data_IF_877758280390
#
_entry.id   IF_877758280390
#
_cell.length_a   1.000
_cell.length_b   1.000
_cell.length_c   1.000
_cell.angle_alpha   90.00
_cell.angle_beta   90.00
_cell.angle_gamma   90.00
#
_symmetry.space_group_name_H-M   'P 1'
#
loop_
_entity.id
_entity.type
_entity.pdbx_description
1 polymer ?
#
# COMPACT_ATOMS: atom_id res chain seq x y z
N UNK A 1 -12.04 -19.14 10.76
CA UNK A 1 -13.33 -19.20 10.71
C UNK A 1 -13.61 -19.08 8.88
N UNK A 2 -13.92 -20.48 8.05
CA UNK A 2 -14.56 -20.45 7.00
C UNK A 2 -15.99 -19.92 6.85
N UNK A 3 -15.79 -18.51 6.49
CA UNK A 3 -17.32 -18.25 5.68
C UNK A 3 -17.82 -18.57 5.00
N UNK A 4 -18.41 -19.83 4.93
CA UNK A 4 -19.50 -20.89 4.44
C UNK A 4 -20.83 -19.81 3.50
N UNK A 5 -20.75 -18.96 2.49
CA UNK A 5 -21.45 -17.92 2.09
C UNK A 5 -23.03 -19.25 1.56
N UNK A 6 -23.74 -19.50 2.14
CA UNK A 6 -25.15 -19.54 1.51
C UNK A 6 -25.81 -19.03 0.35
N UNK A 7 -24.88 -18.28 -0.69
CA UNK A 7 -24.98 -17.49 -1.70
C UNK A 7 -25.29 -18.59 -2.76
N UNK A 8 -26.32 -18.55 -3.57
CA UNK A 8 -25.75 -19.33 -4.76
C UNK A 8 -25.01 -18.66 -5.96
N UNK A 9 -24.41 -19.06 -7.27
CA UNK A 9 -23.49 -18.29 -7.92
C UNK A 9 -24.32 -17.18 -8.61
N UNK A 10 -24.90 -17.50 -8.79
CA UNK A 10 -26.22 -15.92 -9.12
C UNK A 10 -26.03 -14.82 -8.47
N UNK A 11 -26.12 -15.21 -7.11
CA UNK A 11 -26.10 -13.97 -6.16
C UNK A 11 -24.96 -13.43 -6.16
N UNK A 12 -23.84 -14.25 -6.43
CA UNK A 12 -22.30 -13.69 -6.42
C UNK A 12 -22.01 -13.09 -7.09
N UNK A 13 -22.25 -13.53 -8.54
CA UNK A 13 -22.25 -12.52 -9.47
C UNK A 13 -22.94 -11.62 -10.03
N UNK A 14 -24.19 -11.54 -9.01
CA UNK A 14 -24.81 -10.10 -9.21
C UNK A 14 -24.28 -9.17 -8.13
N UNK A 15 -23.43 -9.60 -7.06
CA UNK A 15 -22.91 -9.07 -6.19
C UNK A 15 -21.45 -8.20 -6.36
N UNK A 16 -20.73 -9.27 -7.54
CA UNK A 16 -19.74 -8.76 -7.72
C UNK A 16 -20.35 -7.68 -8.71
N UNK A 17 -21.44 -7.73 -9.58
CA UNK A 17 -21.64 -6.67 -10.77
C UNK A 17 -21.94 -5.57 -10.20
N UNK A 18 -22.79 -5.68 -8.89
CA UNK A 18 -23.33 -4.21 -8.49
C UNK A 18 -22.21 -3.66 -7.39
N UNK A 19 -21.05 -4.37 -7.00
CA UNK A 19 -20.29 -4.09 -6.27
C UNK A 19 -19.20 -2.62 -7.31
N UNK A 20 -18.90 -3.62 -8.60
CA UNK A 20 -18.32 -2.91 -9.52
C UNK A 20 -18.94 -1.25 -10.11
N UNK A 21 -20.26 -1.32 -10.03
CA UNK A 21 -21.22 -0.70 -10.86
C UNK A 21 -20.77 0.79 -10.10
N UNK A 22 -21.36 0.78 -8.38
CA UNK A 22 -21.10 1.27 -7.64
C UNK A 22 -19.47 1.95 -7.15
N UNK A 23 -18.69 0.90 -7.23
CA UNK A 23 -16.89 1.30 -7.23
C UNK A 23 -15.98 1.61 -8.35
N UNK A 24 -16.90 2.35 -9.56
CA UNK A 24 -16.16 2.75 -11.04
C UNK A 24 -14.93 3.32 -10.91
N UNK A 25 -14.73 3.89 -10.13
CA UNK A 25 -13.19 4.53 -9.74
C UNK A 25 -12.39 3.63 -9.54
N UNK A 26 -12.79 2.46 -8.19
CA UNK A 26 -11.80 1.48 -7.93
C UNK A 26 -11.37 0.07 -9.70
N UNK A 27 -12.38 0.49 -10.01
CA UNK A 27 -11.98 -1.27 -11.53
C UNK A 27 -11.79 -0.10 -12.10
N UNK A 28 -11.49 1.16 -12.37
CA UNK A 28 -11.12 2.29 -13.24
C UNK A 28 -9.13 2.26 -13.15
N UNK A 29 -9.49 2.41 -12.09
CA UNK A 29 -7.51 2.47 -10.85
C UNK A 29 -7.52 0.72 -11.60
N UNK A 30 -7.80 -0.24 -11.16
CA UNK A 30 -7.46 -1.60 -11.88
C UNK A 30 -7.00 -1.98 -13.22
N UNK A 31 -7.65 -1.21 -14.15
CA UNK A 31 -7.58 -1.77 -15.44
C UNK A 31 -6.24 -0.56 -15.86
N UNK A 32 -6.28 0.61 -14.94
CA UNK A 32 -4.51 1.66 -15.15
C UNK A 32 -3.86 0.45 -14.80
N UNK A 33 -4.03 0.28 -14.02
CA UNK A 33 -2.76 -1.11 -13.34
C UNK A 33 -2.59 -2.10 -14.14
N UNK A 34 -3.26 -2.76 -15.19
CA UNK A 34 -3.21 -3.68 -15.81
C UNK A 34 -2.45 -3.16 -16.90
N UNK A 35 -2.79 -1.78 -17.50
CA UNK A 35 -2.23 -1.32 -18.71
C UNK A 35 -0.54 -0.88 -18.39
N UNK A 36 -0.48 -0.22 -17.26
CA UNK A 36 1.18 -0.68 -16.40
C UNK A 36 1.59 -1.40 -16.62
N UNK A 37 1.04 -3.37 -15.75
CA UNK A 37 1.71 -4.24 -16.48
C UNK A 37 2.03 -4.57 -18.00
N UNK A 38 0.89 -4.54 -18.46
CA UNK A 38 1.31 -4.85 -20.00
C UNK A 38 2.85 -4.02 -20.15
N UNK A 39 2.39 -2.27 -20.29
CA UNK A 39 3.62 -1.77 -20.29
C UNK A 39 5.06 -1.76 -20.16
N UNK A 40 4.86 -2.39 -18.95
CA UNK A 40 6.35 -2.61 -18.57
C UNK A 40 6.66 -4.29 -18.92
N UNK A 41 6.14 -5.11 -18.89
CA UNK A 41 5.84 -6.71 -20.00
C UNK A 41 6.49 -5.89 -21.25
N UNK A 42 5.99 -4.78 -21.90
CA UNK A 42 6.32 -5.06 -23.72
C UNK A 42 7.52 -3.71 -23.49
N UNK A 43 8.31 -3.21 -22.81
CA UNK A 43 9.14 -2.12 -21.85
C UNK A 43 10.36 -2.39 -23.37
N UNK A 44 10.81 -1.70 -23.90
CA UNK A 44 11.65 -1.22 -25.27
C UNK A 44 12.51 0.39 -25.20
N UNK A 45 13.04 0.37 -25.83
CA UNK A 45 14.38 1.15 -25.82
C UNK A 45 13.41 2.29 -26.24
N UNK A 46 12.40 2.69 -26.60
CA UNK A 46 11.79 3.94 -27.20
C UNK A 46 10.71 4.40 -25.29
N UNK A 47 10.63 3.31 -24.82
CA UNK A 47 9.76 3.39 -23.90
C UNK A 47 10.52 4.16 -22.71
N UNK A 48 9.27 5.09 -22.28
CA UNK A 48 9.96 6.23 -21.24
C UNK A 48 9.01 5.87 -19.71
N UNK A 49 9.41 6.53 -18.22
CA UNK A 49 8.74 6.44 -17.76
C UNK A 49 7.64 7.48 -17.44
N UNK A 50 6.29 6.87 -16.60
CA UNK A 50 5.39 8.43 -16.63
C UNK A 50 4.68 7.62 -15.19
N UNK A 51 3.79 9.11 -14.57
CA UNK A 51 3.39 8.69 -13.49
C UNK A 51 1.78 8.12 -13.56
N UNK A 52 1.76 7.47 -12.92
CA UNK A 52 0.22 6.30 -12.69
C UNK A 52 -0.57 7.18 -11.92
N UNK A 53 -0.35 8.16 -11.65
CA UNK A 53 -1.30 9.01 -10.62
C UNK A 53 -0.89 10.64 -10.72
N UNK A 54 -2.07 11.35 -10.37
CA UNK A 54 -2.16 12.79 -10.84
C UNK A 54 -1.62 13.71 -9.77
N UNK A 55 -1.01 13.09 -8.53
CA UNK A 55 0.06 13.41 -7.82
C UNK A 55 1.29 13.36 -8.03
N UNK A 56 1.75 12.96 -9.06
CA UNK A 56 3.01 12.35 -9.15
C UNK A 56 3.64 11.13 -8.27
N UNK A 57 3.01 10.66 -7.53
CA UNK A 57 3.84 9.89 -6.13
C UNK A 57 4.36 8.65 -6.65
N UNK A 58 3.17 8.15 -8.13
CA UNK A 58 3.84 6.60 -8.34
C UNK A 58 4.53 6.58 -9.73
N UNK A 59 5.93 6.09 -10.20
CA UNK A 59 6.28 6.70 -11.41
C UNK A 59 6.41 4.55 -11.58
N UNK A 60 6.19 4.53 -12.85
CA UNK A 60 6.05 3.39 -13.40
C UNK A 60 6.97 3.43 -14.41
N UNK A 61 8.22 2.36 -14.08
CA UNK A 61 9.60 2.00 -14.49
C UNK A 61 9.49 0.67 -15.30
N UNK A 62 10.60 0.51 -16.12
CA UNK A 62 10.77 -1.18 -16.22
C UNK A 62 10.68 -2.22 -15.65
N UNK A 63 11.11 -2.14 -14.70
CA UNK A 63 11.41 -3.37 -13.31
C UNK A 63 9.87 -3.37 -12.47
N UNK A 64 8.93 -2.31 -12.09
CA UNK A 64 8.73 -1.84 -11.20
C UNK A 64 7.82 -0.34 -11.24
N UNK A 65 6.99 0.13 -10.18
CA UNK A 65 6.87 1.11 -9.35
C UNK A 65 7.79 1.62 -8.89
N UNK A 66 8.13 3.15 -9.13
CA UNK A 66 9.09 3.96 -7.92
C UNK A 66 7.98 4.76 -6.59
N UNK A 67 8.15 4.52 -5.40
CA UNK A 67 7.40 5.23 -4.96
C UNK A 67 7.64 6.17 -4.05
N UNK A 68 7.55 7.82 -3.13
CA UNK A 68 7.55 8.70 -3.22
C UNK A 68 9.19 9.04 -2.29
N UNK A 69 9.37 7.98 -1.87
CA UNK A 69 10.36 7.61 -0.66
C UNK A 69 11.46 7.01 -1.65
N UNK A 70 11.49 7.25 -3.15
CA UNK A 70 12.74 6.54 -3.50
C UNK A 70 12.81 5.25 -3.72
N UNK A 71 11.44 4.08 -2.78
CA UNK A 71 11.80 2.93 -2.83
C UNK A 71 11.09 2.40 -4.01
N UNK A 72 11.03 1.17 -4.60
CA UNK A 72 10.63 0.08 -5.56
C UNK A 72 9.97 -0.84 -5.31
N UNK A 73 8.40 -1.01 -5.73
CA UNK A 73 8.15 -1.96 -5.92
C UNK A 73 8.61 -3.21 -7.35
N UNK A 74 8.82 -3.90 -7.30
CA UNK A 74 9.72 -4.89 -8.10
C UNK A 74 8.91 -5.52 -8.62
N UNK A 75 8.66 -5.84 -10.09
CA UNK A 75 8.47 -7.11 -10.87
C UNK A 75 9.06 -7.69 -11.83
N UNK A 76 9.84 -8.05 -11.08
CA UNK A 76 11.29 -9.00 -12.16
C UNK A 76 11.05 -10.01 -13.31
N UNK A 77 11.12 -9.80 -14.81
CA UNK A 77 11.37 -10.97 -15.48
C UNK A 77 9.14 -10.59 -15.49
N UNK A 78 8.81 -9.57 -15.29
CA UNK A 78 7.32 -10.07 -16.01
C UNK A 78 7.13 -9.69 -17.21
N UNK A 79 5.73 -10.91 -17.10
CA UNK A 79 5.59 -11.45 -18.66
C UNK A 79 4.36 -11.39 -18.54
N UNK A 80 4.17 -11.68 -19.81
CA UNK A 80 2.23 -12.32 -20.27
C UNK A 80 2.57 -13.22 -20.42
N UNK A 81 2.18 -14.29 -19.74
CA UNK A 81 2.31 -16.13 -19.34
C UNK A 81 0.31 -16.81 -20.29
N UNK A 82 0.95 -17.34 -21.48
CA UNK A 82 -0.36 -18.51 -21.88
C UNK A 82 -0.31 -19.66 -21.78
N UNK A 83 0.69 -19.86 -21.00
CA UNK A 83 0.86 -21.64 -20.96
C UNK A 83 -0.20 -22.30 -19.99
N UNK A 84 -1.69 -21.55 -19.66
CA UNK A 84 -2.19 -21.96 -19.33
C UNK A 84 -3.70 -21.66 -19.61
N UNK A 85 -4.90 -22.01 -19.62
CA UNK A 85 -6.22 -21.94 -19.88
C UNK A 85 -6.66 -20.32 -19.98
N UNK A 86 -6.32 -19.76 -19.18
CA UNK A 86 -6.21 -18.34 -19.00
C UNK A 86 -4.96 -17.13 -18.33
N UNK A 87 -5.04 -17.35 -19.97
CA UNK A 87 -3.52 -16.29 -19.86
C UNK A 87 -3.60 -15.27 -18.78
N UNK A 88 -2.45 -14.73 -17.98
CA UNK A 88 -2.28 -13.94 -16.88
C UNK A 88 -0.93 -12.96 -17.08
N UNK A 89 -0.71 -12.30 -16.17
CA UNK A 89 0.76 -12.15 -16.13
C UNK A 89 1.40 -12.68 -15.07
N UNK A 90 2.89 -12.84 -15.20
CA UNK A 90 3.32 -13.41 -14.30
C UNK A 90 4.99 -12.96 -14.09
N UNK A 91 5.83 -12.80 -13.05
CA UNK A 91 6.81 -12.37 -12.45
C UNK A 91 7.48 -12.84 -11.43
N UNK A 92 8.97 -12.40 -11.48
CA UNK A 92 9.53 -13.60 -10.51
C UNK A 92 9.76 -13.33 -9.19
N UNK A 93 9.25 -14.18 -8.45
CA UNK A 93 8.82 -13.81 -6.95
C UNK A 93 10.16 -14.78 -6.54
N UNK A 94 10.38 -14.87 -5.13
CA UNK A 94 11.31 -15.47 -4.31
C UNK A 94 11.29 -17.26 -4.52
N UNK A 95 9.87 -17.63 -4.82
CA UNK A 95 9.76 -19.01 -4.66
C UNK A 95 8.89 -19.42 -6.02
N UNK A 96 9.44 -18.83 -7.11
CA UNK A 96 9.46 -18.94 -8.55
C UNK A 96 8.09 -18.00 -9.32
N UNK A 97 7.29 -18.19 -10.38
CA UNK A 97 6.85 -17.16 -10.96
C UNK A 97 5.31 -17.04 -9.86
N UNK A 98 5.12 -15.64 -9.87
CA UNK A 98 3.85 -15.61 -9.24
C UNK A 98 2.59 -14.51 -10.15
N UNK A 99 1.26 -14.53 -10.15
CA UNK A 99 0.37 -13.94 -11.08
C UNK A 99 0.41 -12.89 -10.37
N UNK A 100 0.29 -11.86 -11.46
CA UNK A 100 -0.61 -10.27 -10.68
C UNK A 100 -1.12 -10.02 -11.54
N UNK A 101 -2.08 -9.24 -10.98
CA UNK A 101 -3.15 -8.41 -12.27
C UNK A 101 -3.76 -6.83 -11.08
N UNK A 102 -3.77 -5.91 -12.40
CA UNK A 102 -4.16 -4.30 -11.69
C UNK A 102 -4.91 -4.13 -10.44
N UNK A 103 -5.66 -5.24 -10.26
CA UNK A 103 -5.81 -5.01 -8.43
C UNK A 103 -4.83 -5.47 -7.72
N UNK A 104 -4.06 -6.93 -7.63
CA UNK A 104 -3.00 -6.68 -7.21
C UNK A 104 -2.44 -5.41 -6.79
N UNK A 105 -1.95 -4.99 -8.23
CA UNK A 105 -1.00 -3.80 -8.20
C UNK A 105 -1.48 -2.88 -7.25
N UNK A 106 -2.95 -2.22 -7.14
CA UNK A 106 -3.71 -1.18 -6.28
C UNK A 106 -3.10 -1.87 -4.91
N UNK A 107 -3.24 -2.99 -4.35
CA UNK A 107 -3.49 -3.56 -2.75
C UNK A 107 -1.78 -3.49 -2.86
N UNK A 108 -0.72 -4.13 -3.36
CA UNK A 108 1.23 -3.65 -2.98
C UNK A 108 1.63 -2.18 -2.69
N UNK A 109 0.70 -1.52 -3.79
CA UNK A 109 0.81 0.11 -3.65
C UNK A 109 0.16 0.81 -2.87
N UNK A 110 -0.75 0.88 -2.06
CA UNK A 110 -1.50 0.97 -0.86
C UNK A 110 -0.76 0.05 -0.08
N UNK A 111 -0.55 -0.79 0.50
CA UNK A 111 -0.25 -1.34 1.42
C UNK A 111 1.55 -0.75 1.91
N UNK A 112 2.24 -0.35 0.69
CA UNK A 112 3.75 0.35 0.54
C UNK A 112 3.15 1.68 0.71
N UNK A 113 2.45 2.95 0.30
CA UNK A 113 2.40 3.76 0.80
C UNK A 113 2.11 4.13 2.14
N UNK A 114 0.72 3.61 3.02
CA UNK A 114 0.53 3.16 4.16
C UNK A 114 2.07 2.80 5.16
N UNK A 115 3.03 2.01 4.50
CA UNK A 115 4.03 1.96 5.23
C UNK A 115 5.12 2.95 5.01
N UNK A 116 5.38 3.54 4.32
CA UNK A 116 5.82 4.84 3.74
C UNK A 116 5.38 5.83 5.20
N UNK A 117 4.04 6.08 4.71
CA UNK A 117 3.66 7.24 5.70
C UNK A 117 4.35 7.18 7.35
N UNK A 118 4.06 5.58 8.11
CA UNK A 118 4.18 5.21 8.89
C UNK A 118 5.69 5.02 9.52
N UNK A 119 6.85 5.02 8.38
CA UNK A 119 8.12 4.99 8.44
C UNK A 119 8.65 6.20 8.52
N UNK A 120 8.05 7.35 7.50
CA UNK A 120 8.13 8.90 8.01
C UNK A 120 8.48 9.61 9.47
N UNK A 121 7.29 9.01 9.69
CA UNK A 121 6.70 9.43 10.90
C UNK A 121 7.48 9.17 12.36
N UNK A 122 7.55 8.05 12.15
CA UNK A 122 8.68 6.96 12.74
C UNK A 122 10.28 7.63 13.09
N UNK A 123 10.60 8.25 11.73
CA UNK A 123 11.64 9.17 12.16
C UNK A 123 11.91 9.99 12.89
N UNK A 124 10.58 10.71 11.91
CA UNK A 124 10.32 12.65 13.14
C UNK A 124 10.53 12.21 14.88
N UNK A 125 9.56 11.19 15.21
CA UNK A 125 9.34 10.71 16.16
C UNK A 125 10.61 10.34 17.07
N UNK A 126 11.32 9.65 16.28
CA UNK A 126 12.77 9.45 16.74
C UNK A 126 13.67 10.57 17.44
N UNK A 127 13.39 11.64 16.80
CA UNK A 127 14.03 12.94 17.17
C UNK A 127 14.14 13.31 18.68
N UNK A 128 13.05 12.36 19.24
CA UNK A 128 12.97 12.88 20.55
C UNK A 128 12.27 11.91 21.33
N UNK A 129 11.63 11.19 21.11
CA UNK A 129 10.92 9.60 21.63
C UNK A 129 11.71 8.46 21.00
N UNK A 130 12.29 7.47 21.25
CA UNK A 130 12.77 6.50 20.33
C UNK A 130 11.40 5.61 20.43
N UNK A 131 11.13 4.75 19.03
CA UNK A 131 10.22 3.81 19.11
C UNK A 131 11.26 2.43 19.08
N UNK A 132 9.83 1.95 19.99
CA UNK A 132 10.70 0.33 20.54
C UNK A 132 10.14 -0.46 19.34
N UNK A 133 8.42 -0.18 19.39
CA UNK A 133 8.11 -1.42 18.10
C UNK A 133 6.59 -0.96 17.71
N UNK A 134 7.14 -1.83 16.65
CA UNK A 134 5.63 -1.33 15.71
C UNK A 134 4.37 -2.26 15.63
N UNK A 135 3.46 -2.46 15.03
CA UNK A 135 2.37 -3.05 15.24
C UNK A 135 1.64 -2.87 14.17
N UNK A 136 1.49 -2.85 13.27
CA UNK A 136 0.77 -2.82 11.77
C UNK A 136 1.27 -1.03 11.79
N UNK A 137 0.23 -0.36 11.69
CA UNK A 137 0.14 0.98 11.95
C UNK A 137 0.06 1.87 12.88
N UNK A 138 0.45 1.09 13.98
CA UNK A 138 0.86 1.76 15.66
C UNK A 138 2.16 1.82 15.73
N UNK A 139 2.71 2.88 16.69
CA UNK A 139 3.98 3.16 16.83
C UNK A 139 3.82 2.82 18.31
N UNK A 140 5.41 2.12 18.91
CA UNK A 140 5.28 2.20 20.61
C UNK A 140 6.75 3.23 20.74
N UNK A 141 6.09 4.04 21.91
CA UNK A 141 7.60 4.12 21.85
C UNK A 141 7.97 4.14 23.62
N UNK A 142 8.67 4.49 24.40
CA UNK A 142 8.94 4.84 25.81
C UNK A 142 9.19 6.20 26.55
N UNK A 143 8.34 6.30 27.14
CA UNK A 143 8.42 8.29 27.98
C UNK A 143 9.02 7.91 29.70
N UNK A 144 9.50 8.96 30.27
CA UNK A 144 9.77 9.14 31.26
C UNK A 144 8.12 9.15 31.92
N UNK A 145 7.74 8.89 33.24
CA UNK A 145 6.34 8.46 34.21
C UNK A 145 6.03 10.62 34.18
N UNK A 146 7.07 11.58 34.18
CA UNK A 146 6.46 12.66 33.99
C UNK A 146 6.59 13.27 32.67
N UNK A 147 6.74 12.80 31.90
CA UNK A 147 6.61 13.24 30.35
C UNK A 147 5.98 12.96 29.62
N UNK A 148 5.44 11.86 29.98
CA UNK A 148 4.10 11.15 29.08
C UNK A 148 3.21 11.31 28.39
N UNK A 149 2.35 13.12 29.15
CA UNK A 149 1.47 13.74 28.50
C UNK A 149 2.25 14.51 27.26
N UNK A 150 3.59 15.36 27.68
CA UNK A 150 3.78 15.62 26.22
C UNK A 150 4.57 14.77 25.29
N UNK A 151 4.80 13.75 25.60
CA UNK A 151 5.03 12.38 24.73
C UNK A 151 4.23 12.17 23.80
N UNK A 152 3.00 12.13 24.15
CA UNK A 152 1.44 11.50 23.94
C UNK A 152 1.20 12.52 22.82
N UNK A 153 1.32 13.74 23.36
CA UNK A 153 0.97 15.05 22.32
C UNK A 153 1.94 14.80 21.36
N UNK A 154 2.85 15.01 21.46
CA UNK A 154 3.90 14.89 20.34
C UNK A 154 4.23 13.89 19.20
N UNK A 155 3.97 12.78 19.62
CA UNK A 155 3.22 11.69 18.94
C UNK A 155 2.32 11.62 17.82
N UNK A 156 0.83 11.98 18.66
CA UNK A 156 -0.71 12.37 18.11
C UNK A 156 -0.14 13.52 16.75
N UNK A 157 0.67 14.56 17.10
CA UNK A 157 0.87 15.20 16.45
C UNK A 157 1.57 15.21 15.00
N UNK A 158 2.62 14.51 15.44
CA UNK A 158 3.35 13.95 13.96
C UNK A 158 2.42 12.57 13.21
N UNK A 159 1.84 11.85 13.98
CA UNK A 159 1.35 10.99 13.49
C UNK A 159 -0.61 11.57 12.82
N UNK A 160 -0.93 12.40 13.30
CA UNK A 160 -1.77 13.29 12.42
C UNK A 160 -1.47 13.95 11.92
N UNK A 161 -0.20 14.03 11.02
CA UNK A 161 0.30 15.26 10.06
C UNK A 161 0.41 14.19 8.83
N UNK A 162 -0.26 14.53 7.64
CA UNK A 162 0.19 14.06 6.40
C UNK A 162 1.25 13.77 5.56
N UNK A 163 1.95 12.97 5.18
CA UNK A 163 3.38 13.72 4.07
C UNK A 163 3.45 14.65 3.33
N UNK A 164 4.05 15.21 2.56
CA UNK A 164 4.35 16.65 1.81
C UNK A 164 3.98 15.94 0.44
N UNK A 165 3.80 14.18 -0.47
CA UNK A 165 3.71 14.29 -0.80
C UNK A 165 2.35 13.35 -1.40
N UNK A 166 1.29 13.56 -0.13
CA UNK A 166 0.24 13.28 -0.06
C UNK A 166 -0.51 14.12 0.91
N UNK A 167 -0.05 15.64 1.07
CA UNK A 167 -0.73 16.61 1.10
C UNK A 167 -2.10 17.10 0.84
N UNK A 168 -3.07 16.62 2.02
CA UNK A 168 -5.11 16.99 2.29
C UNK A 168 -5.37 15.03 2.25
N UNK A 169 -4.20 14.24 2.30
CA UNK A 169 -4.71 12.58 3.33
C UNK A 169 -5.49 13.00 3.87
N UNK A 170 -6.46 12.49 4.75
CA UNK A 170 -7.09 12.53 6.12
C UNK A 170 -6.32 11.56 6.67
N UNK A 171 -5.12 11.93 7.65
CA UNK A 171 -4.84 11.14 8.70
C UNK A 171 -5.10 11.41 10.37
N UNK A 172 -5.46 10.75 10.75
CA UNK A 172 -5.51 10.68 12.30
C UNK A 172 -4.86 9.75 13.60
N UNK A 173 -4.79 9.73 14.78
CA UNK A 173 -3.93 9.07 15.61
C UNK A 173 -4.81 9.12 16.93
N UNK A 174 -4.53 8.15 17.76
CA UNK A 174 -5.14 8.20 18.66
C UNK A 174 -4.09 7.47 19.71
N UNK A 175 -3.54 8.16 21.06
CA UNK A 175 -2.69 7.31 21.96
C UNK A 175 -3.15 7.06 22.86
N UNK A 176 -2.52 5.76 23.70
CA UNK A 176 -2.50 5.62 25.23
C UNK A 176 -1.44 5.47 25.47
N UNK A 177 -1.78 5.25 26.86
CA UNK A 177 -0.67 4.64 27.62
C UNK A 177 -0.58 4.25 29.23
N UNK A 178 0.55 3.43 29.12
CA UNK A 178 0.35 2.63 30.95
C UNK A 178 1.56 2.12 30.99
N UNK A 179 1.75 1.22 32.03
CA UNK A 179 3.09 0.71 32.58
C UNK A 179 3.35 -0.77 31.26
N UNK A 180 2.96 -1.24 30.81
CA UNK A 180 2.99 -1.96 29.70
C UNK A 180 2.12 -1.74 28.01
N UNK A 181 2.47 -2.42 27.53
CA UNK A 181 1.92 -2.43 26.28
C UNK A 181 0.54 -3.11 26.13
N UNK A 182 0.36 -4.05 27.20
CA UNK A 182 -1.33 -4.54 27.80
C UNK A 182 -1.93 -3.87 28.01
N UNK A 183 -1.52 -2.88 28.53
CA UNK A 183 -2.61 -1.66 29.07
C UNK A 183 -3.12 -0.67 28.48
N UNK A 184 -2.61 -0.53 27.23
CA UNK A 184 -2.62 0.63 26.39
C UNK A 184 -3.39 0.22 25.42
#
# INVERSE_FOLDING_TARGET
>A
MLFRSDLSDNECQRLVKVYREVNDKVIALWKKCDEALQNMASWNENSQPYYLDAHNCLLVCKEGIKLPNGLYIYYPGLTWDTSESKSKFVYKARNGFTSIWGGSVVENVVQALARIIVGEQMVKINEKYKPVLTVHDAVVCVAQDDDVDNASKFIIDIMSTPPQWAAGLPVACEAKYGDSYGDC
#
